data_IF_149250326847
#
_entry.id   IF_149250326847
#
_cell.length_a   1.000
_cell.length_b   1.000
_cell.length_c   1.000
_cell.angle_alpha   90.00
_cell.angle_beta   90.00
_cell.angle_gamma   90.00
#
_symmetry.space_group_name_H-M   'P 1'
#
loop_
_entity.id
_entity.type
_entity.pdbx_description
1 polymer ?
#
# COMPACT_ATOMS: atom_id res chain seq x y z
N UNK A 1 8.90 5.01 9.00
CA UNK A 1 8.93 4.63 10.56
C UNK A 1 8.73 3.27 11.40
N UNK A 2 9.90 2.96 12.22
CA UNK A 2 9.11 1.04 12.46
C UNK A 2 8.83 1.20 13.77
N UNK A 3 7.63 0.59 14.72
CA UNK A 3 7.67 0.34 16.04
C UNK A 3 8.36 -0.93 15.69
N UNK A 4 9.18 -0.30 16.98
CA UNK A 4 9.86 -1.48 17.99
C UNK A 4 9.69 -1.50 19.71
N UNK A 5 10.01 -3.40 20.38
CA UNK A 5 9.90 -3.07 21.61
C UNK A 5 10.98 -1.89 21.94
N UNK A 6 10.24 -1.37 23.54
CA UNK A 6 10.39 -0.54 24.12
C UNK A 6 12.25 -1.18 24.52
N UNK A 7 13.33 -0.25 24.27
CA UNK A 7 14.49 -0.90 24.60
C UNK A 7 15.24 -0.29 25.79
N UNK A 8 14.82 1.20 26.79
CA UNK A 8 15.07 1.82 27.61
C UNK A 8 14.73 0.69 29.20
N UNK A 9 15.09 0.39 30.05
CA UNK A 9 14.69 -0.02 31.24
C UNK A 9 13.51 0.60 31.57
N UNK A 10 12.76 1.78 31.68
CA UNK A 10 11.75 2.25 32.55
C UNK A 10 10.08 1.97 31.21
N UNK A 11 10.66 2.15 29.95
CA UNK A 11 9.62 2.24 28.85
C UNK A 11 9.48 0.33 29.06
N UNK A 12 10.33 -0.41 28.92
CA UNK A 12 10.56 -2.15 29.36
C UNK A 12 9.62 -2.15 30.91
N UNK A 13 9.64 -1.31 31.71
CA UNK A 13 9.06 -2.00 33.04
C UNK A 13 7.41 -1.28 32.47
N UNK A 14 7.34 0.13 32.49
CA UNK A 14 6.22 0.59 31.65
C UNK A 14 5.23 -0.32 30.74
N UNK A 15 5.73 -0.76 30.60
CA UNK A 15 5.18 -1.29 28.97
C UNK A 15 4.98 -2.79 29.85
N UNK A 16 5.52 -3.49 30.43
CA UNK A 16 5.38 -4.71 31.07
C UNK A 16 3.80 -4.44 32.23
N UNK A 17 4.24 -3.13 33.34
CA UNK A 17 3.01 -3.51 34.23
C UNK A 17 1.63 -2.56 33.06
N UNK A 18 1.79 -2.03 32.11
CA UNK A 18 0.40 -1.52 31.56
C UNK A 18 -0.43 -3.09 31.17
N UNK A 19 0.65 -3.63 30.42
CA UNK A 19 0.36 -5.23 29.81
C UNK A 19 -0.18 -6.23 31.01
N UNK A 20 0.06 -5.91 32.02
CA UNK A 20 -0.08 -6.74 33.25
C UNK A 20 -1.57 -6.15 33.97
N UNK A 21 -1.76 -5.21 33.51
CA UNK A 21 -3.13 -4.54 34.06
C UNK A 21 -4.13 -4.88 33.05
N UNK A 22 -3.94 -4.88 32.04
CA UNK A 22 -4.57 -4.90 30.97
C UNK A 22 -4.98 -6.24 30.80
N UNK A 23 -4.15 -7.41 31.39
CA UNK A 23 -4.33 -9.04 31.06
C UNK A 23 -5.18 -9.46 32.44
N UNK A 24 -4.93 -8.51 33.81
CA UNK A 24 -5.77 -9.03 35.04
C UNK A 24 -7.46 -8.50 34.89
N UNK A 25 -7.46 -7.62 33.92
CA UNK A 25 -8.75 -6.80 34.15
C UNK A 25 -9.30 -6.39 35.26
N UNK A 26 -8.41 -5.98 36.14
CA UNK A 26 -8.92 -5.81 37.41
C UNK A 26 -8.95 -3.51 37.33
N UNK A 27 -9.46 -3.18 38.52
CA UNK A 27 -9.31 -1.73 38.64
C UNK A 27 -8.18 -1.21 38.65
N UNK A 28 -7.93 -0.16 37.48
CA UNK A 28 -6.95 0.31 37.19
C UNK A 28 -7.51 2.27 37.52
N UNK A 29 -6.49 2.73 37.96
CA UNK A 29 -6.38 4.48 37.95
C UNK A 29 -6.10 4.32 36.49
N UNK A 30 -7.07 5.04 35.44
CA UNK A 30 -7.40 5.15 34.73
C UNK A 30 -6.56 6.36 34.03
N UNK A 31 -5.97 7.57 35.24
CA UNK A 31 -5.36 8.92 34.68
C UNK A 31 -4.24 8.52 34.66
N UNK A 32 -4.01 7.52 35.96
CA UNK A 32 -1.93 6.77 36.21
C UNK A 32 -2.15 6.10 34.57
N UNK A 33 -2.78 5.56 34.27
CA UNK A 33 -2.73 4.21 32.81
C UNK A 33 -2.51 5.14 31.98
N UNK A 34 -3.14 6.53 31.35
CA UNK A 34 -2.86 7.30 30.24
C UNK A 34 -1.84 7.88 30.26
N UNK A 35 -0.96 8.25 31.60
CA UNK A 35 0.34 9.20 31.52
C UNK A 35 1.38 7.59 31.02
N UNK A 36 1.17 6.67 31.63
CA UNK A 36 2.10 5.39 31.59
C UNK A 36 1.86 5.77 29.55
N UNK A 37 0.88 5.06 29.49
CA UNK A 37 0.56 4.84 28.13
C UNK A 37 0.87 5.73 27.19
N UNK A 38 0.84 7.27 27.30
CA UNK A 38 1.08 8.33 26.45
C UNK A 38 2.75 8.37 26.57
N UNK A 39 3.26 8.12 27.50
CA UNK A 39 5.30 8.12 27.53
C UNK A 39 5.88 6.88 26.78
N UNK A 40 5.23 6.08 26.08
CA UNK A 40 5.25 5.15 25.27
C UNK A 40 5.43 5.14 23.58
N UNK A 41 5.78 4.56 22.45
CA UNK A 41 5.56 4.94 21.03
C UNK A 41 4.59 3.50 21.49
N UNK A 42 3.23 4.12 20.75
CA UNK A 42 2.06 3.35 20.63
C UNK A 42 1.58 2.98 18.80
N UNK A 43 0.85 2.20 18.46
CA UNK A 43 0.54 1.10 19.67
C UNK A 43 1.71 0.05 20.11
N UNK A 44 1.53 -0.36 21.54
CA UNK A 44 2.74 -0.83 22.11
C UNK A 44 3.04 -2.68 21.58
N UNK A 45 4.53 -2.25 21.26
CA UNK A 45 4.71 -3.30 20.36
C UNK A 45 5.54 -4.15 21.82
N UNK A 46 5.75 -5.57 21.61
CA UNK A 46 6.79 -6.13 22.86
C UNK A 46 7.07 -7.53 22.23
N UNK A 47 8.15 -7.67 22.35
CA UNK A 47 9.22 -9.32 22.26
C UNK A 47 7.95 -10.31 22.60
N UNK A 48 8.10 -11.33 21.92
CA UNK A 48 7.68 -12.88 22.70
C UNK A 48 9.14 -13.34 23.08
N UNK A 49 8.86 -14.31 24.03
CA UNK A 49 10.91 -14.71 24.32
C UNK A 49 10.62 -16.05 23.26
N UNK A 50 11.46 -16.39 22.77
CA UNK A 50 11.77 -17.34 22.13
C UNK A 50 10.96 -17.47 20.80
N UNK A 51 10.22 -16.22 20.13
CA UNK A 51 9.88 -16.34 19.07
C UNK A 51 10.56 -15.06 18.51
N UNK A 52 11.68 -14.87 17.65
CA UNK A 52 12.59 -13.37 17.43
C UNK A 52 12.06 -13.07 15.83
N UNK A 53 10.86 -13.39 15.41
CA UNK A 53 10.27 -13.23 14.08
C UNK A 53 8.81 -12.73 14.38
N UNK A 54 7.98 -12.44 15.85
CA UNK A 54 6.97 -12.40 16.05
C UNK A 54 6.69 -11.30 16.90
N UNK A 55 5.86 -10.23 16.89
CA UNK A 55 5.72 -9.41 18.01
C UNK A 55 3.64 -9.19 18.76
N UNK A 56 4.12 -9.14 20.41
CA UNK A 56 2.87 -8.55 20.60
C UNK A 56 2.70 -7.48 20.33
N UNK A 57 1.56 -7.11 19.52
CA UNK A 57 1.45 -5.14 19.54
C UNK A 57 -0.28 -5.13 20.13
N UNK A 58 -0.09 -4.41 21.44
CA UNK A 58 -1.56 -4.06 21.93
C UNK A 58 -1.64 -2.60 21.50
N UNK A 59 -2.89 -2.43 20.96
CA UNK A 59 -3.56 -1.59 20.57
C UNK A 59 -4.60 -0.73 21.56
N UNK A 60 -4.43 0.58 21.96
CA UNK A 60 -5.23 1.50 23.04
C UNK A 60 -6.41 2.25 22.20
N UNK A 61 -7.48 2.48 22.90
CA UNK A 61 -8.82 3.23 22.48
C UNK A 61 -8.85 3.81 23.71
N UNK A 62 -9.16 5.36 23.70
CA UNK A 62 -9.30 6.25 24.91
C UNK A 62 -11.19 6.75 24.44
N UNK A 63 -12.17 5.68 25.00
CA UNK A 63 -13.32 6.14 24.85
C UNK A 63 -14.11 7.63 25.04
N UNK A 64 -14.05 8.98 24.50
CA UNK A 64 -15.19 9.56 25.05
C UNK A 64 -16.36 9.48 25.46
N UNK A 65 -16.92 8.73 25.22
CA UNK A 65 -18.32 8.54 25.84
C UNK A 65 -18.89 7.09 25.64
N UNK A 66 -19.57 6.54 25.84
CA UNK A 66 -20.12 4.91 26.48
C UNK A 66 -20.09 4.38 25.01
N UNK A 67 -19.75 3.64 24.94
CA UNK A 67 -19.69 2.46 23.06
C UNK A 67 -20.27 0.90 23.42
N UNK A 68 -21.01 0.54 22.35
CA UNK A 68 -21.21 -0.83 22.78
C UNK A 68 -19.85 -1.29 22.73
N UNK A 69 -18.83 -1.53 21.29
CA UNK A 69 -17.41 -1.93 21.16
C UNK A 69 -16.47 -0.98 20.73
N UNK A 70 -14.99 -1.55 20.33
CA UNK A 70 -14.48 -0.70 19.29
C UNK A 70 -13.76 -1.84 18.32
N UNK A 71 -13.42 -1.40 17.48
CA UNK A 71 -12.89 -2.70 16.52
C UNK A 71 -11.98 -1.99 16.08
N UNK A 72 -10.65 -2.16 16.08
CA UNK A 72 -8.99 -2.34 15.29
C UNK A 72 -9.71 -3.09 13.87
N UNK A 73 -9.82 -2.36 12.33
CA UNK A 73 -9.79 -2.45 11.34
C UNK A 73 -8.34 -2.69 10.73
N UNK A 74 -7.75 -3.82 10.74
CA UNK A 74 -6.24 -3.96 10.03
C UNK A 74 -6.17 -4.42 9.07
N UNK A 75 -5.51 -4.09 7.83
CA UNK A 75 -5.62 -4.61 6.59
C UNK A 75 -5.23 -6.34 6.90
N UNK A 76 -6.34 -7.20 6.55
CA UNK A 76 -5.94 -8.67 6.15
C UNK A 76 -6.04 -9.25 7.33
N UNK A 77 -5.85 -8.68 8.48
CA UNK A 77 -5.56 -9.44 9.87
C UNK A 77 -6.97 -9.60 10.33
N UNK A 78 -7.63 -8.04 10.70
CA UNK A 78 -9.16 -8.25 11.17
C UNK A 78 -10.13 -8.04 10.52
N UNK A 79 -9.64 -7.66 9.25
CA UNK A 79 -10.82 -7.24 8.32
C UNK A 79 -11.86 -8.86 7.66
N UNK A 80 -12.46 -8.28 6.67
CA UNK A 80 -12.91 -9.18 6.05
C UNK A 80 -13.95 -10.45 7.05
N UNK A 81 -13.75 -11.45 6.65
CA UNK A 81 -14.38 -12.46 8.01
C UNK A 81 -13.64 -12.68 9.51
N UNK A 82 -12.50 -12.17 9.22
CA UNK A 82 -12.03 -11.93 11.09
C UNK A 82 -12.67 -11.14 11.50
N UNK A 83 -13.66 -10.34 11.34
CA UNK A 83 -13.97 -8.91 12.56
C UNK A 83 -13.73 -9.35 14.30
N UNK A 84 -14.19 -10.75 14.42
CA UNK A 84 -14.06 -11.05 15.50
C UNK A 84 -12.71 -10.69 16.14
N UNK A 85 -11.70 -10.91 15.41
CA UNK A 85 -10.22 -10.97 15.89
C UNK A 85 -9.61 -9.25 16.34
N UNK A 86 -10.42 -8.13 15.42
CA UNK A 86 -10.30 -6.80 15.70
C UNK A 86 -11.44 -6.43 17.12
N UNK A 87 -11.98 -6.92 17.22
CA UNK A 87 -12.80 -6.60 18.63
C UNK A 87 -12.09 -6.41 20.18
N UNK A 88 -11.79 -5.06 20.38
CA UNK A 88 -11.17 -5.19 21.56
C UNK A 88 -12.25 -4.72 22.70
N UNK A 89 -11.25 -5.24 24.01
CA UNK A 89 -12.32 -4.92 25.10
C UNK A 89 -12.01 -4.02 26.08
N UNK A 90 -13.04 -3.53 26.66
CA UNK A 90 -13.47 -2.92 27.75
C UNK A 90 -12.60 -3.18 29.42
N UNK A 91 -11.76 -2.50 29.90
CA UNK A 91 -11.01 -2.17 30.96
C UNK A 91 -12.43 -1.83 31.60
N UNK A 92 -12.95 -2.26 32.83
CA UNK A 92 -14.19 -2.45 33.22
C UNK A 92 -14.43 -1.16 34.39
N UNK A 93 -15.56 -0.71 34.23
CA UNK A 93 -15.49 1.13 34.85
C UNK A 93 -14.34 1.79 34.42
N UNK A 94 -13.83 1.54 33.31
CA UNK A 94 -12.85 2.39 32.79
C UNK A 94 -13.00 3.43 31.20
N UNK A 95 -12.06 4.36 30.51
CA UNK A 95 -12.71 4.58 29.97
C UNK A 95 -11.62 3.75 28.25
N UNK A 96 -10.80 2.78 29.05
CA UNK A 96 -9.50 1.98 28.05
C UNK A 96 -10.63 1.19 27.50
N UNK A 97 -10.21 1.01 26.35
CA UNK A 97 -10.03 -0.32 25.53
C UNK A 97 -8.95 -0.87 24.95
N UNK A 98 -8.87 -1.92 25.34
CA UNK A 98 -7.75 -2.47 24.47
C UNK A 98 -7.67 -3.71 23.60
N UNK A 99 -6.55 -4.08 22.45
CA UNK A 99 -6.45 -5.27 21.83
C UNK A 99 -4.98 -5.64 21.30
N UNK A 100 -4.21 -6.95 22.09
CA UNK A 100 -3.56 -7.38 21.76
C UNK A 100 -3.62 -8.66 20.76
N UNK A 101 -2.52 -8.18 19.34
CA UNK A 101 -2.68 -8.85 18.68
C UNK A 101 -1.09 -9.60 18.66
N UNK A 102 -0.97 -11.43 17.75
CA UNK A 102 0.74 -11.53 17.71
C UNK A 102 0.29 -11.83 16.13
N UNK A 103 1.56 -11.15 15.92
CA UNK A 103 1.71 -10.21 14.51
C UNK A 103 3.19 -10.88 13.45
N UNK A 104 3.94 -10.98 12.69
CA UNK A 104 5.28 -11.19 12.43
C UNK A 104 5.78 -10.09 12.35
N UNK A 105 7.18 -9.74 13.34
CA UNK A 105 7.83 -8.85 13.44
C UNK A 105 8.22 -7.94 11.56
N UNK A 106 7.73 -8.24 10.55
CA UNK A 106 8.04 -7.87 9.42
C UNK A 106 6.48 -7.11 9.14
N UNK A 107 5.49 -7.61 9.80
CA UNK A 107 4.28 -7.00 9.64
C UNK A 107 4.14 -5.53 9.24
N UNK A 108 3.64 -4.82 7.96
CA UNK A 108 3.42 -3.56 7.70
C UNK A 108 1.75 -3.58 6.87
N UNK A 109 0.91 -2.66 7.57
CA UNK A 109 -0.43 -2.66 6.77
C UNK A 109 -0.67 -1.53 7.65
N UNK A 110 -1.91 -0.33 6.94
CA UNK A 110 -2.73 0.29 7.61
C UNK A 110 -3.70 -0.28 8.53
N UNK A 111 -4.32 0.46 9.61
CA UNK A 111 -5.85 0.36 10.46
C UNK A 111 -6.21 1.91 10.58
N UNK A 112 -7.56 1.27 11.09
CA UNK A 112 -8.15 2.56 11.45
C UNK A 112 -9.18 1.82 13.50
N UNK A 113 -9.57 3.27 13.78
CA UNK A 113 -10.03 2.75 15.06
C UNK A 113 -11.83 2.67 14.75
N UNK A 114 -12.36 1.66 14.73
CA UNK A 114 -13.90 2.51 14.57
C UNK A 114 -14.56 2.25 16.12
N UNK A 115 -15.66 2.97 15.82
CA UNK A 115 -16.13 3.44 17.33
C UNK A 115 -17.25 2.73 16.70
N UNK A 116 -18.18 1.97 18.04
CA UNK A 116 -19.64 0.94 18.09
C UNK A 116 -20.25 1.75 19.03
N UNK A 117 -21.40 2.24 18.43
CA UNK A 117 -22.00 3.15 19.14
C UNK A 117 -23.37 2.17 20.17
N UNK A 118 -23.90 2.97 21.28
CA UNK A 118 -24.91 1.63 21.83
C UNK A 118 -26.11 0.95 21.07
N UNK A 119 -26.64 1.53 20.40
CA UNK A 119 -27.63 1.21 19.69
C UNK A 119 -27.15 0.70 17.91
N UNK A 120 -25.81 0.34 18.10
CA UNK A 120 -25.47 -0.38 16.54
C UNK A 120 -26.24 -1.79 16.49
N UNK A 121 -26.73 -2.40 15.32
CA UNK A 121 -27.37 -3.75 15.27
C UNK A 121 -26.27 -4.56 15.07
N UNK A 122 -26.26 -5.99 15.20
CA UNK A 122 -25.21 -6.95 15.25
C UNK A 122 -25.10 -7.14 13.47
N UNK A 123 -25.81 -7.13 12.89
CA UNK A 123 -25.57 -6.86 11.28
C UNK A 123 -24.91 -6.39 10.81
N UNK A 124 -24.73 -4.80 11.26
CA UNK A 124 -23.78 -3.62 11.51
C UNK A 124 -22.52 -4.18 12.09
N UNK A 125 -22.11 -4.56 12.94
CA UNK A 125 -20.72 -5.03 13.62
C UNK A 125 -20.50 -6.20 13.00
N UNK A 126 -21.06 -7.45 12.20
CA UNK A 126 -20.83 -8.40 11.33
C UNK A 126 -20.01 -7.84 10.49
N UNK A 127 -20.76 -6.79 9.71
CA UNK A 127 -19.89 -5.75 8.51
C UNK A 127 -18.44 -5.55 8.65
N UNK A 128 -18.16 -5.21 9.79
CA UNK A 128 -17.53 -3.99 9.86
C UNK A 128 -16.06 -4.23 8.84
N UNK A 129 -15.75 -5.57 9.00
CA UNK A 129 -14.70 -6.00 8.29
C UNK A 129 -14.97 -5.92 6.59
N UNK A 130 -16.46 -5.62 6.06
CA UNK A 130 -16.31 -5.74 4.61
C UNK A 130 -16.04 -4.17 3.78
N UNK A 131 -16.11 -4.52 2.78
CA UNK A 131 -16.07 -2.96 2.53
C UNK A 131 -17.06 -2.35 1.68
N UNK A 132 -18.29 -2.73 2.67
CA UNK A 132 -19.56 -1.79 2.73
C UNK A 132 -19.53 -1.68 4.34
N UNK A 133 -19.13 -1.66 5.22
CA UNK A 133 -19.08 -1.46 6.04
C UNK A 133 -19.33 0.34 6.59
N UNK A 134 -20.52 0.40 7.35
CA UNK A 134 -21.21 1.57 7.11
C UNK A 134 -20.60 2.47 8.65
N UNK A 135 -20.09 2.16 9.51
CA UNK A 135 -19.23 2.89 10.37
C UNK A 135 -17.78 3.32 10.05
N UNK A 136 -17.53 4.50 10.22
CA UNK A 136 -16.20 5.08 9.61
C UNK A 136 -15.33 4.93 10.51
N UNK A 137 -14.11 4.18 10.16
CA UNK A 137 -13.01 3.72 11.40
C UNK A 137 -12.17 5.62 11.34
N UNK A 138 -11.46 6.07 11.98
CA UNK A 138 -10.37 6.88 12.27
C UNK A 138 -9.25 6.40 12.78
N UNK A 139 -8.00 7.25 12.18
CA UNK A 139 -6.73 7.30 12.34
C UNK A 139 -6.92 7.32 14.17
N UNK A 140 -5.78 6.10 14.42
CA UNK A 140 -5.45 5.77 16.07
C UNK A 140 -4.48 7.06 16.16
N UNK A 141 -4.88 8.11 17.21
CA UNK A 141 -4.49 9.36 17.54
C UNK A 141 -3.33 9.06 18.59
N UNK A 142 -3.40 7.61 18.74
CA UNK A 142 -2.07 7.07 19.63
C UNK A 142 -0.88 6.75 19.04
N UNK A 143 -0.73 6.61 17.68
CA UNK A 143 0.32 6.42 16.42
C UNK A 143 0.87 7.53 16.21
N UNK A 144 2.01 7.83 16.38
CA UNK A 144 2.82 9.06 15.95
C UNK A 144 3.46 8.88 14.37
N UNK A 145 3.08 7.67 14.04
CA UNK A 145 3.82 7.19 12.69
C UNK A 145 2.74 7.89 11.84
N UNK A 146 3.34 8.63 10.49
CA UNK A 146 2.17 9.24 9.41
C UNK A 146 1.35 8.61 9.07
N UNK A 147 0.04 8.89 8.99
CA UNK A 147 -0.44 7.78 8.21
C UNK A 147 -0.72 8.12 6.99
N UNK A 148 -2.12 7.64 6.34
CA UNK A 148 -1.83 7.54 4.71
C UNK A 148 -3.49 7.87 4.62
N UNK A 149 -3.85 8.21 3.35
CA UNK A 149 -5.13 8.43 3.11
C UNK A 149 -5.47 8.12 1.42
N UNK A 150 -5.54 6.81 1.48
CA UNK A 150 -6.18 6.21 -0.05
C UNK A 150 -7.50 6.09 -0.29
N UNK A 151 -8.62 6.59 0.91
CA UNK A 151 -10.05 6.40 0.26
C UNK A 151 -10.33 8.00 0.21
N UNK A 152 -9.29 8.47 0.32
CA UNK A 152 -10.15 10.41 0.28
C UNK A 152 -10.96 10.61 1.40
N UNK A 153 -11.96 9.69 2.19
CA UNK A 153 -12.63 10.11 3.60
C UNK A 153 -11.80 10.63 4.51
N UNK A 154 -10.97 9.72 4.92
CA UNK A 154 -10.62 9.75 6.40
C UNK A 154 -9.10 9.27 5.99
N UNK A 155 -8.04 9.66 7.31
CA UNK A 155 -6.37 9.62 7.11
C UNK A 155 -6.63 8.06 8.45
N UNK A 156 -5.51 7.01 7.72
CA UNK A 156 -5.34 5.73 8.70
C UNK A 156 -4.20 5.96 9.16
N UNK A 157 -4.33 4.46 9.69
CA UNK A 157 -2.85 4.81 10.98
C UNK A 157 -2.01 4.01 10.06
N UNK A 158 -0.71 3.88 9.94
CA UNK A 158 0.50 2.95 9.63
C UNK A 158 1.22 2.13 10.71
N UNK A 159 0.89 0.85 10.52
CA UNK A 159 1.83 -0.06 11.60
C UNK A 159 2.89 -0.41 10.98
N UNK A 160 4.13 -0.38 11.23
CA UNK A 160 5.06 -1.13 10.46
C UNK A 160 5.77 -1.77 11.43
N UNK A 161 6.47 -2.54 11.63
CA UNK A 161 6.90 -3.46 12.54
C UNK A 161 8.57 -3.54 12.49
N UNK A 162 9.35 -4.04 13.45
CA UNK A 162 10.91 -3.67 13.45
C UNK A 162 11.67 -4.50 12.27
N UNK A 163 10.89 -5.18 11.74
CA UNK A 163 11.71 -6.29 10.94
C UNK A 163 11.08 -6.02 9.42
N UNK A 164 9.86 -4.97 9.49
CA UNK A 164 9.77 -4.56 7.80
C UNK A 164 10.28 -3.72 7.20
N UNK A 165 10.48 -3.90 5.69
CA UNK A 165 11.10 -3.33 4.99
C UNK A 165 11.37 -1.74 5.66
N UNK A 166 12.71 -0.87 5.29
CA UNK A 166 12.26 0.44 5.82
C UNK A 166 11.90 1.14 4.79
N UNK A 167 11.00 2.55 4.83
CA UNK A 167 10.81 3.35 4.09
C UNK A 167 10.82 4.92 4.33
N UNK A 168 12.40 5.37 4.12
CA UNK A 168 12.24 6.62 5.08
C UNK A 168 12.11 7.77 4.12
N UNK A 169 12.01 7.60 2.86
CA UNK A 169 11.23 8.12 1.93
C UNK A 169 10.04 8.53 2.07
N UNK A 170 9.14 8.05 2.81
CA UNK A 170 7.88 8.39 3.45
C UNK A 170 7.34 8.44 4.91
N UNK A 171 8.67 9.62 5.41
CA UNK A 171 8.42 9.91 6.68
C UNK A 171 7.56 11.00 6.89
N UNK A 172 6.38 11.23 5.92
CA UNK A 172 5.02 12.04 6.37
C UNK A 172 5.73 13.67 5.49
N UNK A 173 7.10 13.78 4.98
CA UNK A 173 6.96 15.33 4.60
C UNK A 173 6.58 15.12 3.35
N UNK A 174 5.43 16.11 2.72
CA UNK A 174 5.00 16.54 1.68
C UNK A 174 5.58 17.56 0.83
N UNK A 175 6.50 18.42 0.92
CA UNK A 175 7.49 19.43 0.66
C UNK A 175 8.56 18.65 -0.88
N UNK A 176 8.47 19.24 -1.28
CA UNK A 176 9.16 18.52 -2.98
C UNK A 176 10.33 19.69 -3.19
N UNK A 177 11.42 19.29 -4.33
CA UNK A 177 12.27 20.42 -4.36
C UNK A 177 11.55 20.70 -6.20
N UNK A 178 11.52 20.04 -6.55
CA UNK A 178 10.78 20.09 -8.25
C UNK A 178 9.79 20.58 -8.47
N UNK A 179 9.28 20.06 -9.94
CA UNK A 179 8.04 21.07 -10.17
C UNK A 179 6.76 19.91 -10.69
N UNK A 180 5.35 20.25 -10.19
CA UNK A 180 4.69 19.50 -10.76
C UNK A 180 3.53 20.41 -11.58
N UNK A 181 3.35 20.13 -12.68
CA UNK A 181 2.43 20.03 -13.67
C UNK A 181 1.24 19.18 -13.60
N UNK A 182 -0.14 19.97 -14.07
CA UNK A 182 -1.04 19.18 -14.58
C UNK A 182 -1.27 19.62 -15.59
N UNK A 183 -2.05 18.79 -16.56
CA UNK A 183 -2.77 18.99 -17.62
C UNK A 183 -3.74 18.13 -18.12
N UNK A 184 -5.26 17.98 -18.63
CA UNK A 184 -5.88 17.35 -19.67
C UNK A 184 -5.38 16.55 -20.93
N UNK A 185 -5.89 15.39 -20.92
CA UNK A 185 -5.65 14.62 -22.02
C UNK A 185 -6.61 13.46 -22.38
N UNK A 186 -6.94 13.53 -23.16
CA UNK A 186 -8.11 11.85 -24.25
C UNK A 186 -7.03 10.84 -24.15
N UNK A 187 -7.46 9.74 -23.09
CA UNK A 187 -6.87 8.69 -22.68
C UNK A 187 -7.55 6.93 -22.29
N UNK A 188 -7.85 6.65 -23.38
CA UNK A 188 -8.50 5.62 -23.40
C UNK A 188 -10.56 6.29 -24.05
N UNK A 189 -10.78 7.17 -24.88
CA UNK A 189 -11.49 7.91 -25.17
C UNK A 189 -12.11 8.89 -23.94
N UNK A 190 -11.25 8.88 -23.17
CA UNK A 190 -12.24 10.00 -21.47
C UNK A 190 -11.46 11.50 -21.61
N UNK A 191 -11.83 11.90 -21.21
CA UNK A 191 -10.31 13.18 -20.90
C UNK A 191 -10.16 12.95 -19.18
N UNK A 192 -8.84 13.37 -18.93
CA UNK A 192 -8.30 12.85 -18.21
C UNK A 192 -7.30 13.68 -17.36
N UNK A 193 -7.36 14.34 -16.20
CA UNK A 193 -6.02 14.65 -15.31
C UNK A 193 -4.58 13.84 -15.40
N UNK A 194 -3.84 14.47 -15.71
CA UNK A 194 -2.40 13.67 -15.60
C UNK A 194 -1.83 14.79 -15.13
N UNK A 195 -0.44 14.00 -14.43
CA UNK A 195 0.52 14.78 -13.86
C UNK A 195 1.97 14.95 -13.68
N UNK A 196 2.32 15.24 -14.31
CA UNK A 196 4.26 15.46 -14.73
C UNK A 196 4.64 16.29 -13.39
N UNK A 197 5.53 15.25 -12.64
CA UNK A 197 6.42 15.81 -11.59
C UNK A 197 8.03 15.74 -12.14
N UNK A 198 8.78 16.79 -12.47
CA UNK A 198 10.02 16.72 -12.80
C UNK A 198 11.02 17.10 -11.38
N UNK A 199 11.64 16.24 -10.93
CA UNK A 199 12.81 16.03 -10.02
C UNK A 199 14.17 17.40 -10.24
N UNK A 200 14.07 17.84 -9.31
CA UNK A 200 14.86 19.12 -9.40
C UNK A 200 17.15 18.45 -9.17
N UNK A 201 16.80 17.96 -11.10
CA UNK A 201 18.11 17.45 -11.27
C UNK A 201 18.87 18.25 -11.89
N UNK A 202 20.17 18.28 -12.69
CA UNK A 202 20.88 18.60 -13.55
C UNK A 202 20.57 18.15 -15.11
N UNK A 203 19.88 19.00 -15.73
CA UNK A 203 19.45 18.31 -17.22
C UNK A 203 20.12 17.49 -17.81
N UNK A 204 21.36 17.57 -17.50
CA UNK A 204 22.45 16.78 -18.80
C UNK A 204 22.57 14.96 -17.92
N UNK A 205 21.96 14.82 -16.68
CA UNK A 205 21.79 13.41 -16.26
C UNK A 205 20.52 12.72 -17.09
N UNK A 206 20.95 11.42 -17.64
CA UNK A 206 20.04 10.84 -17.94
C UNK A 206 18.37 10.93 -16.79
N UNK A 207 17.49 11.07 -17.68
CA UNK A 207 16.18 10.97 -16.59
C UNK A 207 15.49 10.00 -17.00
N UNK A 208 15.02 9.14 -15.79
CA UNK A 208 14.13 7.98 -16.29
C UNK A 208 13.08 8.18 -16.10
N UNK A 209 11.37 7.79 -16.41
CA UNK A 209 10.38 8.47 -16.54
C UNK A 209 9.59 7.00 -15.96
N UNK A 210 8.61 7.14 -14.73
CA UNK A 210 7.64 6.27 -13.94
C UNK A 210 6.49 6.70 -14.66
N UNK A 211 5.54 6.20 -15.11
CA UNK A 211 4.45 6.22 -15.02
C UNK A 211 3.48 5.30 -14.13
N UNK A 212 2.54 5.87 -13.21
CA UNK A 212 1.65 6.04 -12.20
C UNK A 212 0.31 5.50 -12.68
N UNK A 213 -0.57 4.24 -12.53
CA UNK A 213 -1.96 4.83 -11.79
C UNK A 213 -2.21 5.08 -10.95
N UNK A 214 -3.77 5.12 -10.72
CA UNK A 214 -4.04 5.92 -9.59
C UNK A 214 -3.49 7.22 -9.24
N UNK A 215 -3.12 7.91 -10.31
CA UNK A 215 -2.15 9.18 -9.96
C UNK A 215 -2.79 10.50 -8.58
N UNK A 216 -4.23 10.23 -8.74
CA UNK A 216 -4.91 11.12 -7.53
C UNK A 216 -4.36 10.66 -6.52
N UNK A 217 -4.12 9.05 -6.12
CA UNK A 217 -3.68 8.33 -4.98
C UNK A 217 -2.43 8.66 -4.18
N UNK A 218 -1.40 8.67 -5.53
CA UNK A 218 0.42 8.96 -5.19
C UNK A 218 0.47 10.21 -5.22
N UNK A 219 -0.60 11.27 -5.88
CA UNK A 219 -0.15 12.67 -5.53
C UNK A 219 -0.31 12.84 -4.30
N UNK A 220 -1.68 13.12 -4.44
CA UNK A 220 -2.70 13.66 -3.01
C UNK A 220 -2.20 13.02 -1.71
N UNK A 221 -2.27 12.03 -1.71
CA UNK A 221 -2.85 11.05 -0.87
C UNK A 221 -1.60 10.63 0.54
N UNK A 222 -0.44 10.05 -0.93
CA UNK A 222 0.78 9.43 -0.60
C UNK A 222 1.83 10.31 -0.40
N UNK A 223 1.59 11.55 -1.06
CA UNK A 223 3.27 12.66 -1.60
C UNK A 223 3.82 11.68 -2.63
N UNK A 224 3.78 11.10 -3.28
CA UNK A 224 4.93 10.75 -4.69
C UNK A 224 5.97 11.67 -4.50
N UNK A 225 5.90 13.05 -5.16
CA UNK A 225 7.34 13.58 -5.69
C UNK A 225 8.03 14.13 -4.01
N UNK A 226 7.87 13.80 -2.98
CA UNK A 226 8.68 13.81 -1.61
C UNK A 226 9.38 12.64 -1.62
N UNK A 227 8.46 11.66 -1.48
CA UNK A 227 9.49 10.13 -1.80
C UNK A 227 10.28 10.49 -2.63
N UNK A 228 10.27 10.51 -3.62
CA UNK A 228 10.93 10.37 -4.83
C UNK A 228 12.03 11.09 -4.94
N UNK A 229 11.94 12.70 -4.60
CA UNK A 229 13.06 13.39 -3.92
C UNK A 229 14.13 12.75 -3.31
N UNK A 230 13.48 12.70 -1.82
CA UNK A 230 14.35 11.65 -0.83
C UNK A 230 15.02 10.43 -1.61
N UNK A 231 14.42 9.38 -2.31
CA UNK A 231 15.14 8.00 -2.96
C UNK A 231 15.89 8.75 -4.11
N UNK A 232 15.92 10.06 -4.11
CA UNK A 232 17.15 10.46 -5.63
C UNK A 232 18.36 10.90 -4.75
N UNK A 233 18.01 11.97 -3.82
CA UNK A 233 18.61 12.61 -2.63
C UNK A 233 19.59 11.83 -2.02
N UNK A 234 18.84 10.40 -1.53
CA UNK A 234 20.02 9.41 -0.63
C UNK A 234 20.81 8.83 -1.96
N UNK A 235 20.34 8.44 -2.81
CA UNK A 235 21.34 7.45 -4.23
C UNK A 235 20.69 6.24 -3.93
N UNK A 236 19.25 6.53 -3.87
CA UNK A 236 18.64 4.92 -3.42
C UNK A 236 17.99 4.65 -4.94
N UNK A 237 18.01 5.68 -5.87
CA UNK A 237 17.59 4.97 -6.99
C UNK A 237 17.47 6.13 -8.13
N UNK A 238 18.00 5.97 -9.03
CA UNK A 238 18.37 7.21 -10.42
C UNK A 238 16.94 8.23 -10.34
N UNK A 239 17.55 9.18 -10.77
CA UNK A 239 16.50 10.12 -11.17
C UNK A 239 15.45 9.80 -12.11
N UNK A 240 14.75 10.21 -11.55
CA UNK A 240 13.27 9.59 -12.65
C UNK A 240 12.19 10.68 -12.25
N UNK A 241 11.47 11.11 -13.34
CA UNK A 241 10.46 11.57 -13.14
C UNK A 241 9.17 10.89 -13.17
N UNK A 242 7.92 11.45 -13.16
CA UNK A 242 6.73 11.01 -12.46
C UNK A 242 5.56 10.78 -13.42
N UNK A 243 4.65 10.60 -13.75
CA UNK A 243 3.71 10.96 -14.49
C UNK A 243 2.61 9.97 -14.37
N UNK A 244 1.56 10.85 -13.59
CA UNK A 244 0.34 10.31 -12.75
C UNK A 244 -0.80 10.12 -13.91
N UNK A 245 -1.47 9.29 -13.92
CA UNK A 245 -2.77 9.32 -14.87
C UNK A 245 -3.75 9.08 -13.41
N UNK A 246 -4.69 10.05 -13.82
CA UNK A 246 -5.45 9.99 -12.57
C UNK A 246 -6.97 9.46 -13.39
N UNK A 247 -7.73 9.01 -11.99
CA UNK A 247 -8.96 8.17 -12.18
C UNK A 247 -10.02 9.17 -12.19
N UNK A 248 -11.43 9.20 -13.19
CA UNK A 248 -12.13 10.12 -12.83
C UNK A 248 -13.12 9.55 -11.90
N UNK A 249 -13.75 8.55 -11.16
CA UNK A 249 -14.30 7.89 -10.26
C UNK A 249 -13.94 6.21 -10.13
N UNK A 250 -14.19 5.83 -8.78
CA UNK A 250 -14.13 4.11 -8.78
C UNK A 250 -14.27 3.36 -10.08
N UNK A 251 -15.81 4.34 -10.14
CA UNK A 251 -16.46 3.17 -11.19
C UNK A 251 -15.84 3.19 -12.75
N UNK A 252 -15.27 4.26 -12.62
CA UNK A 252 -14.38 4.04 -14.07
C UNK A 252 -13.02 3.61 -14.23
N UNK A 253 -12.44 3.96 -13.15
CA UNK A 253 -11.26 2.80 -12.34
C UNK A 253 -10.96 1.70 -13.25
N UNK A 254 -12.51 1.16 -12.43
CA UNK A 254 -12.86 0.06 -12.98
C UNK A 254 -12.78 -0.75 -14.32
N UNK A 255 -13.10 0.20 -14.81
CA UNK A 255 -14.34 0.11 -16.39
C UNK A 255 -12.57 0.22 -17.33
N UNK A 256 -11.87 1.02 -16.57
CA UNK A 256 -10.30 1.42 -17.43
C UNK A 256 -9.08 0.42 -17.11
N UNK A 257 -8.86 0.16 -15.94
CA UNK A 257 -7.60 -0.53 -15.55
C UNK A 257 -7.99 -1.86 -15.64
N UNK A 258 -6.83 -2.79 -15.59
CA UNK A 258 -6.75 -4.25 -15.47
C UNK A 258 -6.44 -4.87 -17.15
N UNK A 259 -7.08 -5.77 -17.51
CA UNK A 259 -6.34 -6.12 -18.87
C UNK A 259 -6.70 -5.88 -20.24
N UNK A 260 -7.67 -4.10 -20.04
CA UNK A 260 -7.24 -3.58 -21.28
C UNK A 260 -6.43 -3.06 -21.67
N UNK A 261 -5.80 -2.87 -23.15
CA UNK A 261 -4.96 -2.24 -23.45
C UNK A 261 -4.91 -1.07 -23.85
N UNK A 262 -6.38 0.06 -24.22
CA UNK A 262 -6.40 1.29 -24.43
C UNK A 262 -5.78 2.55 -24.35
N UNK A 263 -5.88 2.46 -22.65
CA UNK A 263 -5.03 2.67 -21.43
C UNK A 263 -3.65 3.05 -21.73
N UNK A 264 -2.78 2.23 -22.33
CA UNK A 264 -1.76 1.41 -22.54
C UNK A 264 -0.93 1.93 -23.75
N UNK A 265 -2.13 1.42 -24.50
CA UNK A 265 -1.71 2.04 -25.98
C UNK A 265 -0.87 3.74 -25.66
N UNK A 266 -2.41 4.44 -25.41
CA UNK A 266 -2.36 5.79 -25.49
C UNK A 266 -1.41 6.30 -24.37
N UNK A 267 -1.02 5.92 -23.40
CA UNK A 267 0.19 6.19 -22.90
C UNK A 267 1.23 6.06 -23.70
N UNK A 268 1.58 5.14 -24.02
CA UNK A 268 2.96 4.49 -24.85
C UNK A 268 3.05 5.36 -26.15
N UNK A 269 1.88 5.24 -27.36
CA UNK A 269 1.76 5.84 -27.99
C UNK A 269 2.21 6.98 -28.25
N UNK A 270 1.00 8.16 -27.53
CA UNK A 270 0.68 9.41 -27.67
C UNK A 270 1.07 10.11 -26.48
N UNK A 271 1.20 9.86 -25.31
CA UNK A 271 1.34 10.89 -24.25
C UNK A 271 3.21 10.89 -23.74
N UNK A 272 3.35 10.00 -23.38
CA UNK A 272 5.18 9.52 -24.30
C UNK A 272 6.14 10.44 -24.70
N UNK A 273 5.45 10.30 -26.17
CA UNK A 273 6.08 11.01 -26.98
C UNK A 273 5.95 12.62 -26.93
N UNK A 274 4.67 12.74 -26.72
CA UNK A 274 4.34 14.00 -26.27
C UNK A 274 4.85 15.16 -25.75
N UNK A 275 5.19 14.34 -24.28
CA UNK A 275 6.21 14.93 -23.03
C UNK A 275 7.07 15.17 -22.94
N UNK A 276 8.34 14.11 -23.58
CA UNK A 276 9.37 13.74 -24.58
C UNK A 276 9.82 15.16 -25.25
N UNK A 277 8.98 15.84 -26.17
CA UNK A 277 8.85 16.44 -27.37
C UNK A 277 8.66 17.89 -26.10
N UNK A 278 7.53 18.18 -25.46
CA UNK A 278 7.21 19.47 -24.34
C UNK A 278 8.72 19.88 -23.56
N UNK A 279 9.61 18.62 -23.27
CA UNK A 279 10.76 19.11 -22.88
C UNK A 279 11.80 18.64 -23.26
N UNK A 280 12.41 19.06 -24.71
CA UNK A 280 13.48 18.68 -25.41
C UNK A 280 14.91 18.91 -24.37
N UNK A 281 15.06 19.84 -23.72
CA UNK A 281 16.34 20.30 -23.01
C UNK A 281 16.36 18.90 -21.70
N UNK A 282 15.53 17.95 -21.46
CA UNK A 282 15.75 16.79 -20.46
C UNK A 282 16.64 15.97 -21.30
N UNK A 283 17.61 15.57 -20.54
CA UNK A 283 17.99 14.08 -21.57
C UNK A 283 16.77 13.21 -20.71
N UNK A 284 16.00 12.78 -21.58
CA UNK A 284 15.21 11.53 -21.49
C UNK A 284 16.19 9.96 -21.60
N UNK A 285 15.31 9.46 -20.47
CA UNK A 285 16.47 8.03 -20.48
C UNK A 285 15.56 7.13 -21.61
N UNK A 286 17.04 6.23 -22.14
CA UNK A 286 15.42 5.24 -23.16
C UNK A 286 14.54 4.21 -22.44
N UNK A 287 13.92 3.72 -23.66
CA UNK A 287 12.73 2.45 -22.74
C UNK A 287 13.51 2.04 -21.54
N UNK A 288 14.25 1.35 -20.98
CA UNK A 288 14.98 0.63 -20.21
C UNK A 288 14.86 1.11 -18.96
N UNK A 289 14.71 2.83 -18.72
CA UNK A 289 14.61 3.28 -17.55
C UNK A 289 13.08 3.73 -17.92
N UNK A 290 11.87 3.51 -18.37
CA UNK A 290 10.85 3.62 -19.01
C UNK A 290 9.93 2.62 -18.25
N UNK A 291 8.95 3.06 -17.07
CA UNK A 291 8.51 2.28 -16.17
C UNK A 291 6.87 2.45 -15.97
N UNK A 292 5.96 1.21 -16.01
CA UNK A 292 4.84 1.50 -15.72
C UNK A 292 4.44 0.43 -14.58
N UNK A 293 4.00 1.32 -13.56
CA UNK A 293 3.71 0.68 -12.31
C UNK A 293 2.22 1.00 -11.38
N UNK A 294 2.10 -0.04 -11.08
CA UNK A 294 0.40 0.29 -10.73
C UNK A 294 -0.01 -1.16 -9.63
N UNK A 295 -0.88 -0.79 -8.87
CA UNK A 295 -1.55 -1.53 -7.90
C UNK A 295 -2.66 -1.84 -7.96
N UNK A 296 -3.19 -3.41 -7.89
CA UNK A 296 -4.27 -4.57 -8.09
C UNK A 296 -4.66 -4.49 -9.25
N UNK A 297 -6.02 -3.57 -10.07
CA UNK A 297 -5.77 -3.25 -11.22
C UNK A 297 -5.00 -2.60 -12.20
N UNK A 298 -4.97 -1.73 -11.47
CA UNK A 298 -3.18 -1.19 -12.43
C UNK A 298 -2.06 -1.74 -12.36
N UNK A 299 -2.04 -2.64 -11.26
CA UNK A 299 -0.94 -3.79 -11.29
C UNK A 299 -1.09 -4.71 -12.51
N UNK A 300 -2.69 -5.13 -12.88
CA UNK A 300 -2.74 -5.71 -14.17
C UNK A 300 -2.31 -4.56 -15.11
N UNK A 301 -2.99 -3.94 -15.59
CA UNK A 301 -2.34 -3.10 -16.50
C UNK A 301 -0.78 -2.86 -16.46
N UNK A 302 -0.47 -2.39 -15.75
CA UNK A 302 1.33 -2.67 -15.44
C UNK A 302 1.73 -3.84 -16.56
N UNK A 303 1.03 -5.23 -16.64
CA UNK A 303 1.26 -5.88 -17.07
C UNK A 303 0.86 -5.95 -18.56
N UNK A 304 -0.22 -5.47 -18.50
CA UNK A 304 -0.49 -5.22 -20.27
C UNK A 304 -0.12 -4.35 -20.65
N UNK A 305 0.90 -3.05 -20.12
CA UNK A 305 2.02 -2.65 -21.05
C UNK A 305 3.94 -3.46 -21.25
N UNK A 306 3.56 -4.25 -20.39
CA UNK A 306 4.73 -5.56 -20.40
C UNK A 306 4.59 -5.53 -22.02
N UNK A 307 3.11 -6.30 -22.39
CA UNK A 307 2.71 -7.29 -23.71
C UNK A 307 2.67 -6.25 -24.41
N UNK A 308 1.81 -5.40 -24.61
CA UNK A 308 1.50 -4.14 -25.66
C UNK A 308 1.90 -3.28 -25.74
N UNK A 309 3.47 -2.64 -25.17
CA UNK A 309 3.75 -1.45 -25.44
C UNK A 309 5.92 -1.70 -25.28
N UNK A 310 5.95 -3.08 -25.44
CA UNK A 310 7.41 -3.15 -25.02
C UNK A 310 8.36 -2.39 -25.99
N UNK A 311 8.07 -1.99 -26.41
CA UNK A 311 8.84 -0.79 -27.18
C UNK A 311 9.27 0.92 -26.52
N UNK A 312 8.06 0.42 -25.91
CA UNK A 312 8.07 1.91 -24.74
C UNK A 312 8.59 1.49 -23.50
N UNK A 313 8.15 0.55 -22.65
CA UNK A 313 8.68 0.53 -21.43
C UNK A 313 9.32 -0.76 -21.50
N UNK A 314 11.15 -0.35 -20.34
CA UNK A 314 11.54 -1.51 -20.20
C UNK A 314 11.55 -2.17 -18.99
N UNK A 315 10.45 -1.83 -17.92
CA UNK A 315 10.14 -2.36 -16.66
C UNK A 315 8.59 -2.01 -16.19
N UNK A 316 8.32 -3.21 -15.56
CA UNK A 316 6.71 -2.64 -14.98
C UNK A 316 6.81 -3.57 -13.57
N UNK A 317 6.26 -3.11 -12.50
CA UNK A 317 6.34 -3.13 -11.56
C UNK A 317 4.82 -3.19 -11.06
N UNK A 318 4.33 -4.53 -11.13
CA UNK A 318 2.84 -4.72 -10.73
C UNK A 318 2.81 -5.27 -9.50
N UNK A 319 2.06 -4.53 -8.12
CA UNK A 319 1.77 -4.81 -6.73
C UNK A 319 0.40 -4.90 -6.76
N UNK A 320 0.71 -6.60 -6.08
CA UNK A 320 -0.79 -7.19 -5.57
C UNK A 320 -1.51 -7.24 -7.14
N UNK A 321 -1.12 -7.58 -8.74
CA UNK A 321 -2.46 -7.41 -9.40
C UNK A 321 -3.48 -8.45 -9.10
N UNK A 322 -4.67 -8.05 -9.75
CA UNK A 322 -5.64 -8.57 -9.47
C UNK A 322 -5.94 -9.68 -10.55
N UNK A 323 -5.78 -10.92 -10.01
CA UNK A 323 -5.12 -11.90 -10.70
C UNK A 323 -7.08 -12.98 -11.09
N UNK A 324 -8.08 -12.50 -10.11
CA UNK A 324 -9.12 -12.80 -10.38
C UNK A 324 -9.80 -11.74 -12.07
N UNK A 325 -9.16 -10.91 -12.19
CA UNK A 325 -9.49 -9.89 -13.28
C UNK A 325 -9.96 -10.88 -14.65
N UNK A 326 -11.05 -10.56 -15.51
CA UNK A 326 -12.09 -11.23 -16.85
C UNK A 326 -12.86 -10.31 -17.39
N UNK A 327 -12.02 -10.61 -18.68
CA UNK A 327 -12.51 -9.09 -19.70
C UNK A 327 -13.90 -8.80 -19.62
N UNK A 328 -14.97 -9.54 -19.43
CA UNK A 328 -16.20 -10.31 -19.47
C UNK A 328 -16.87 -9.21 -18.68
N UNK A 329 -16.13 -8.52 -17.36
CA UNK A 329 -16.49 -7.62 -16.10
C UNK A 329 -17.61 -8.25 -15.38
N UNK A 330 -17.79 -9.52 -15.57
CA UNK A 330 -18.69 -10.10 -14.28
C UNK A 330 -17.46 -10.02 -12.83
N UNK A 331 -18.57 -9.39 -12.06
CA UNK A 331 -18.08 -8.97 -10.69
C UNK A 331 -16.99 -9.74 -10.23
N UNK A 332 -16.37 -9.29 -9.49
CA UNK A 332 -14.90 -10.10 -8.52
C UNK A 332 -15.67 -11.61 -7.74
N UNK A 333 -15.11 -12.67 -8.28
CA UNK A 333 -16.04 -13.93 -8.51
C UNK A 333 -16.03 -13.99 -6.40
N UNK A 334 -17.09 -14.50 -5.81
CA UNK A 334 -17.37 -14.33 -5.13
C UNK A 334 -16.18 -15.62 -4.10
N UNK A 335 -15.71 -15.94 -4.49
CA UNK A 335 -14.64 -17.17 -4.86
C UNK A 335 -13.26 -17.16 -6.24
N UNK A 336 -11.91 -16.74 -5.38
CA UNK A 336 -10.88 -17.17 -6.72
C UNK A 336 -10.10 -18.07 -5.91
N UNK A 337 -9.98 -18.79 -6.52
CA UNK A 337 -9.04 -20.00 -6.00
C UNK A 337 -7.41 -19.93 -6.25
N UNK A 338 -6.46 -20.90 -6.17
CA UNK A 338 -4.97 -20.72 -6.38
C UNK A 338 -5.03 -21.60 -7.59
N UNK A 339 -6.21 -22.89 -7.85
CA UNK A 339 -5.98 -23.62 -8.79
C UNK A 339 -6.70 -23.30 -10.35
N UNK A 340 -7.47 -22.32 -9.78
CA UNK A 340 -8.18 -21.41 -11.03
C UNK A 340 -7.36 -20.89 -12.00
N UNK A 341 -7.48 -20.92 -13.65
CA UNK A 341 -6.49 -20.41 -14.86
C UNK A 341 -6.94 -18.93 -14.19
N UNK A 342 -6.26 -17.98 -14.26
CA UNK A 342 -6.32 -16.53 -14.05
C UNK A 342 -5.81 -16.41 -15.56
N UNK A 343 -7.27 -15.70 -15.79
CA UNK A 343 -7.11 -14.80 -17.63
C UNK A 343 -5.97 -14.11 -18.07
N UNK A 344 -5.23 -13.27 -16.91
CA UNK A 344 -4.32 -12.91 -16.74
C UNK A 344 -3.42 -13.31 -16.98
N UNK A 345 -2.59 -14.18 -16.50
CA UNK A 345 -1.69 -15.23 -15.96
C UNK A 345 -1.88 -15.46 -17.99
N UNK A 346 -2.94 -16.35 -18.76
CA UNK A 346 -2.72 -16.54 -19.37
C UNK A 346 -2.88 -15.77 -20.64
N UNK A 347 -3.55 -14.14 -20.41
CA UNK A 347 -3.20 -13.42 -21.50
C UNK A 347 -1.30 -12.79 -21.59
N UNK A 348 -0.65 -12.57 -20.61
CA UNK A 348 0.77 -11.83 -20.27
C UNK A 348 1.23 -12.92 -21.20
N UNK A 349 0.77 -14.30 -21.29
CA UNK A 349 1.81 -15.64 -21.55
C UNK A 349 1.70 -16.01 -22.75
N UNK A 350 0.36 -15.22 -23.15
CA UNK A 350 0.69 -15.61 -24.68
C UNK A 350 1.23 -14.95 -25.74
N UNK A 351 1.83 -13.75 -25.24
CA UNK A 351 2.89 -13.00 -25.99
C UNK A 351 3.83 -12.58 -24.92
N UNK A 352 4.53 -13.38 -24.08
CA UNK A 352 5.75 -12.84 -23.28
C UNK A 352 6.79 -11.76 -24.17
N UNK A 353 7.11 -10.83 -23.40
CA UNK A 353 8.53 -9.91 -24.14
C UNK A 353 9.79 -10.30 -23.26
N UNK A 354 10.49 -10.62 -23.82
CA UNK A 354 11.89 -10.80 -22.75
C UNK A 354 12.83 -9.05 -22.96
N UNK A 355 11.98 -8.28 -23.61
CA UNK A 355 12.35 -6.72 -24.03
C UNK A 355 11.98 -6.31 -22.53
N UNK A 356 11.00 -6.65 -21.72
CA UNK A 356 10.26 -6.01 -20.39
C UNK A 356 10.74 -6.84 -19.46
N UNK A 357 11.28 -5.99 -18.60
CA UNK A 357 11.65 -6.83 -17.45
C UNK A 357 10.38 -6.66 -16.18
N UNK A 358 10.05 -7.53 -15.20
CA UNK A 358 8.74 -7.74 -14.59
C UNK A 358 9.41 -8.10 -13.16
N UNK A 359 8.96 -6.84 -12.27
CA UNK A 359 8.88 -6.92 -10.84
C UNK A 359 7.47 -6.98 -10.29
N UNK A 360 7.14 -8.29 -9.67
CA UNK A 360 5.96 -8.77 -9.20
C UNK A 360 6.02 -8.82 -7.77
N UNK A 361 5.29 -7.87 -6.71
CA UNK A 361 5.01 -7.64 -5.43
C UNK A 361 3.38 -8.46 -4.82
N UNK A 362 3.28 -8.90 -3.56
CA UNK A 362 2.22 -9.35 -3.30
C UNK A 362 2.74 -9.53 -1.28
N UNK A 363 1.08 -9.17 -1.04
CA UNK A 363 1.14 -9.14 0.37
C UNK A 363 1.07 -10.65 0.90
N UNK A 364 2.38 -11.24 1.81
CA UNK A 364 1.27 -12.71 2.31
C UNK A 364 0.01 -12.81 2.78
N UNK A 365 -0.63 -12.34 3.25
CA UNK A 365 -1.86 -11.83 3.76
C UNK A 365 -2.99 -12.04 2.37
N UNK A 366 -2.26 -11.73 1.40
CA UNK A 366 -3.61 -11.79 0.19
C UNK A 366 -4.67 -12.91 -0.07
N UNK A 367 -4.17 -14.49 0.49
CA UNK A 367 -4.90 -15.68 0.14
C UNK A 367 -4.46 -16.46 -1.25
N UNK A 368 -5.53 -16.61 -1.93
CA UNK A 368 -5.04 -16.93 -3.15
C UNK A 368 -4.21 -15.75 -4.00
N UNK A 369 -4.59 -14.68 -4.01
CA UNK A 369 -3.32 -14.19 -4.86
C UNK A 369 -2.07 -14.37 -5.05
N UNK A 370 -1.90 -14.52 -3.52
CA UNK A 370 -0.06 -14.61 -3.30
C UNK A 370 0.38 -16.16 -3.88
N UNK A 371 -0.30 -17.67 -4.42
CA UNK A 371 0.36 -18.51 -5.22
C UNK A 371 0.06 -17.97 -6.58
N UNK A 372 -0.95 -17.19 -6.91
CA UNK A 372 -1.08 -16.83 -8.67
C UNK A 372 -0.22 -15.99 -9.21
N UNK A 373 0.07 -15.23 -8.07
CA UNK A 373 1.67 -14.38 -8.72
C UNK A 373 2.65 -14.98 -8.47
N UNK A 374 3.06 -16.02 -7.73
CA UNK A 374 4.34 -16.61 -7.52
C UNK A 374 4.37 -17.76 -8.95
N UNK A 375 3.69 -18.34 -9.48
CA UNK A 375 3.11 -19.30 -10.43
C UNK A 375 3.12 -18.22 -11.36
N UNK A 376 2.88 -16.83 -11.78
CA UNK A 376 2.52 -15.65 -13.02
C UNK A 376 4.74 -15.74 -13.01
N UNK A 377 4.98 -15.65 -12.47
CA UNK A 377 6.65 -15.08 -12.00
C UNK A 377 7.40 -16.54 -12.35
N UNK A 378 7.57 -17.65 -11.95
CA UNK A 378 7.73 -18.84 -12.74
C UNK A 378 7.49 -18.87 -14.15
N UNK A 379 6.47 -18.73 -14.80
CA UNK A 379 6.30 -18.87 -16.20
C UNK A 379 6.55 -17.93 -17.02
N UNK A 380 6.88 -16.74 -16.19
CA UNK A 380 7.40 -15.62 -16.94
C UNK A 380 8.73 -16.15 -17.17
N UNK A 381 9.78 -16.67 -16.14
CA UNK A 381 10.87 -16.70 -16.20
C UNK A 381 11.32 -18.32 -17.40
N UNK A 382 10.09 -19.02 -17.37
CA UNK A 382 9.85 -19.76 -17.91
C UNK A 382 10.49 -19.82 -19.42
N UNK A 383 9.81 -18.51 -20.10
CA UNK A 383 9.15 -17.89 -21.39
C UNK A 383 10.38 -16.89 -21.42
N UNK A 384 11.33 -17.19 -20.90
CA UNK A 384 13.12 -16.03 -20.72
C UNK A 384 12.70 -14.66 -20.63
N UNK A 385 11.50 -14.52 -19.61
CA UNK A 385 10.99 -12.91 -19.00
C UNK A 385 12.34 -12.64 -17.80
N UNK A 386 13.03 -11.79 -17.93
CA UNK A 386 13.78 -11.23 -16.38
C UNK A 386 12.47 -10.78 -15.24
N UNK A 387 12.04 -11.74 -14.89
CA UNK A 387 10.95 -11.52 -13.96
C UNK A 387 11.81 -11.45 -12.33
N UNK A 388 11.07 -11.13 -11.20
CA UNK A 388 11.19 -10.75 -9.90
C UNK A 388 10.21 -10.52 -9.08
N UNK A 389 10.50 -11.47 -8.05
CA UNK A 389 9.08 -11.72 -6.95
C UNK A 389 9.42 -11.54 -5.30
N UNK A 390 8.80 -10.58 -5.17
CA UNK A 390 8.99 -10.14 -3.65
C UNK A 390 7.70 -10.21 -3.45
N UNK A 391 7.70 -11.09 -1.83
CA UNK A 391 6.62 -11.21 -0.73
C UNK A 391 6.55 -10.37 0.11
N UNK A 392 5.71 -9.30 0.73
CA UNK A 392 5.84 -8.59 1.63
C UNK A 392 4.66 -8.89 2.26
N UNK A 393 5.33 -8.51 3.88
CA UNK A 393 4.17 -9.50 5.17
C UNK A 393 3.41 -7.96 5.44
N UNK A 394 1.87 -8.54 5.07
CA UNK A 394 1.04 -7.73 4.44
C UNK A 394 0.08 -8.06 3.84
N UNK A 395 -0.96 -7.18 3.86
CA UNK A 395 -2.51 -7.23 3.09
C UNK A 395 -2.40 -6.56 1.50
N UNK A 396 -3.61 -6.44 1.17
CA UNK A 396 -3.73 -5.20 -0.25
C UNK A 396 -3.58 -4.00 0.32
N UNK A 397 -2.59 -3.19 0.31
CA UNK A 397 -2.31 -1.90 1.24
C UNK A 397 -1.25 -1.48 0.93
N UNK A 398 -1.34 0.31 0.63
CA UNK A 398 -0.84 0.87 0.26
C UNK A 398 0.57 1.44 1.20
N UNK A 399 0.39 0.80 2.61
CA UNK A 399 1.48 0.97 3.99
C UNK A 399 2.63 0.33 3.55
N UNK A 400 2.37 -0.56 2.44
CA UNK A 400 3.83 -1.09 1.93
C UNK A 400 3.53 -1.59 0.83
N UNK A 401 2.64 -0.87 -0.38
CA UNK A 401 2.72 -1.13 -1.54
C UNK A 401 3.61 0.51 -2.02
N UNK A 402 3.52 1.73 -1.29
CA UNK A 402 4.64 2.68 -1.27
C UNK A 402 5.89 2.44 -1.11
N UNK A 403 6.43 1.26 -0.21
CA UNK A 403 7.81 1.05 -0.25
C UNK A 403 8.50 0.03 -1.30
N UNK A 404 7.49 -0.80 -1.25
CA UNK A 404 7.40 -1.65 -2.58
C UNK A 404 7.76 -1.05 -4.19
N UNK A 405 7.36 0.42 -3.98
CA UNK A 405 7.48 1.12 -5.17
C UNK A 405 9.06 1.71 -5.38
N UNK A 406 9.17 2.20 -4.55
CA UNK A 406 10.85 2.83 -4.27
C UNK A 406 11.50 1.72 -4.39
N UNK A 407 11.53 0.49 -3.94
CA UNK A 407 12.24 -1.03 -4.02
C UNK A 407 12.29 -1.46 -5.34
N UNK A 408 11.21 -1.55 -6.58
CA UNK A 408 11.38 -1.79 -7.59
C UNK A 408 11.86 -0.84 -8.41
N UNK A 409 11.78 0.23 -8.20
CA UNK A 409 13.00 1.36 -9.36
C UNK A 409 14.29 1.43 -8.85
N UNK A 410 14.95 0.71 -7.46
CA UNK A 410 16.41 -0.02 -7.71
C UNK A 410 17.01 -0.34 -8.58
N UNK A 411 15.78 -1.11 -9.14
CA UNK A 411 16.27 -2.08 -10.69
C UNK A 411 16.70 -1.19 -11.72
N UNK A 412 16.61 -0.02 -11.71
CA UNK A 412 16.62 0.93 -13.02
C UNK A 412 18.40 1.31 -12.90
N UNK A 413 18.87 0.77 -14.45
CA UNK A 413 20.14 1.70 -14.63
C UNK A 413 20.60 2.63 -13.89
N UNK A 414 21.58 2.73 -13.55
CA UNK A 414 22.37 4.13 -12.71
C UNK A 414 23.07 5.09 -13.71
#
# INVERSE_FOLDING_TARGET
>A
MRLSPPVAPVAIQTATRLRRQLAAGSQVDASHFWREANSLALPLVTAINGADDEREVTFLWRAASPLRGVYVRLNRVTDKDNVAKGMMTQLPTTDIWHLTLRLPASYCGSYTMVEIPPETPDETVLQLGSRFASLVGKADPLNSTPGINVRGNAQESVLALDHAPAQEEWSGCRAYAGQLFTSEHRLAGQRRRVRLYLPDVPVVQPLGLLVLTDGEIWFDHLGVSAAIDAAIRSGRIAPVAVLGVDNISAGERVAILGGRRELVLDIAERLLPTLRAKYPERRWADRTQTVLAGQSLGGVTALMAARHAPESFGLVLSHSPSMWWTPDNRNRPNHFSAEERSWVSEHVLSAPSPAVRTHLCVGSLEGSTVPQVKQLHEKLRAAGVESHCSVYTGGHDYAWWRGALIDGLRLLPR
#
